data_IF_828079743520
#
_entry.id   IF_828079743520
#
_cell.length_a   1.000
_cell.length_b   1.000
_cell.length_c   1.000
_cell.angle_alpha   90.00
_cell.angle_beta   90.00
_cell.angle_gamma   90.00
#
_symmetry.space_group_name_H-M   'P 1'
#
loop_
_entity.id
_entity.type
_entity.pdbx_description
1 polymer ?
#
# COMPACT_ATOMS: atom_id res chain seq x y z
N UNK A 1 -12.86 10.66 -7.27
CA UNK A 1 -11.45 10.01 -7.32
C UNK A 1 -10.73 10.59 -7.69
N UNK A 2 -9.45 10.99 -6.78
CA UNK A 2 -8.32 11.52 -7.38
C UNK A 2 -7.30 10.74 -7.18
N UNK A 3 -6.22 10.49 -8.09
CA UNK A 3 -5.22 9.21 -8.23
C UNK A 3 -4.13 10.60 -8.05
N UNK A 4 -3.03 10.67 -7.45
CA UNK A 4 -1.93 11.22 -7.82
C UNK A 4 -0.97 10.50 -7.67
N UNK A 5 0.50 10.50 -8.08
CA UNK A 5 1.46 10.18 -8.07
C UNK A 5 3.03 11.49 -8.55
N UNK A 6 3.85 10.63 -7.37
CA UNK A 6 4.84 11.69 -7.08
C UNK A 6 6.13 11.48 -6.26
N UNK A 7 7.02 11.82 -6.57
CA UNK A 7 8.57 11.24 -5.26
C UNK A 7 8.25 11.83 -4.21
N UNK A 8 9.35 11.37 -3.24
CA UNK A 8 9.88 11.25 -1.85
C UNK A 8 11.21 11.28 -2.00
N UNK A 9 12.03 11.99 -1.64
CA UNK A 9 13.70 11.79 -1.52
C UNK A 9 14.27 10.94 -2.33
N UNK A 10 13.95 11.03 -3.92
CA UNK A 10 14.45 10.45 -4.60
C UNK A 10 14.72 11.38 -5.96
N UNK A 11 16.20 12.15 -6.15
CA UNK A 11 15.96 13.14 -7.46
C UNK A 11 16.60 12.33 -8.73
N UNK A 12 16.26 12.71 -9.48
CA UNK A 12 16.58 12.21 -11.05
C UNK A 12 15.31 11.21 -11.53
N UNK A 13 14.61 10.57 -10.90
CA UNK A 13 13.54 10.06 -11.53
C UNK A 13 12.43 10.46 -12.11
N UNK A 14 12.61 11.39 -13.13
CA UNK A 14 11.50 12.42 -14.07
C UNK A 14 11.24 11.17 -15.30
N UNK A 15 11.52 10.10 -16.02
CA UNK A 15 11.15 9.04 -16.70
C UNK A 15 10.43 8.25 -15.80
N UNK A 16 10.76 7.84 -14.70
CA UNK A 16 10.04 7.33 -13.76
C UNK A 16 9.10 7.23 -13.85
N UNK A 17 8.78 8.30 -13.03
CA UNK A 17 7.93 8.88 -12.23
C UNK A 17 6.98 9.10 -13.48
N UNK A 18 6.87 9.71 -14.84
CA UNK A 18 6.19 10.01 -16.12
C UNK A 18 5.47 8.51 -16.12
N UNK A 19 6.05 7.44 -16.21
CA UNK A 19 6.18 6.09 -16.50
C UNK A 19 4.96 5.37 -15.27
N UNK A 20 5.40 5.59 -14.25
CA UNK A 20 4.42 5.13 -12.92
C UNK A 20 3.07 5.92 -13.07
N UNK A 21 3.20 7.64 -13.51
CA UNK A 21 1.94 8.08 -13.20
C UNK A 21 1.11 7.59 -14.59
N UNK A 22 1.32 7.27 -15.74
CA UNK A 22 0.70 6.09 -16.95
C UNK A 22 0.18 4.85 -16.40
N UNK A 23 0.93 4.29 -16.00
CA UNK A 23 0.51 3.11 -15.72
C UNK A 23 -0.64 3.26 -14.31
N UNK A 24 -0.29 4.04 -13.78
CA UNK A 24 -1.25 4.13 -12.00
C UNK A 24 -2.82 5.03 -13.16
N UNK A 25 -2.69 5.58 -13.85
CA UNK A 25 -3.72 5.99 -14.78
C UNK A 25 -4.60 5.44 -15.44
N UNK A 26 -3.93 4.34 -16.02
CA UNK A 26 -4.19 2.93 -17.03
C UNK A 26 -5.34 2.53 -15.63
N UNK A 27 -3.65 1.64 -14.97
CA UNK A 27 -4.76 0.29 -13.89
C UNK A 27 -5.87 0.70 -13.34
N UNK A 28 -5.89 2.24 -12.89
CA UNK A 28 -7.17 2.49 -11.38
C UNK A 28 -8.18 2.33 -12.17
N UNK A 29 -9.12 2.23 -13.46
CA UNK A 29 -10.17 1.66 -14.08
C UNK A 29 -10.20 0.26 -14.26
N UNK A 30 -8.53 -0.01 -14.56
CA UNK A 30 -9.15 -1.75 -14.79
C UNK A 30 -9.62 -2.40 -13.54
N UNK A 31 -8.68 -1.72 -11.85
CA UNK A 31 -8.77 -2.32 -10.79
C UNK A 31 -10.30 -2.15 -10.26
N UNK A 32 -10.60 -1.17 -10.96
CA UNK A 32 -12.17 -0.53 -10.44
C UNK A 32 -13.10 -1.21 -11.35
N UNK A 33 -13.03 -2.06 -12.17
CA UNK A 33 -14.39 -2.83 -12.93
C UNK A 33 -14.07 -4.31 -12.42
N UNK A 34 -13.05 -4.90 -11.94
CA UNK A 34 -12.50 -6.58 -11.91
C UNK A 34 -12.67 -6.56 -10.10
N UNK A 35 -12.31 -5.71 -9.16
CA UNK A 35 -12.46 -5.33 -8.17
C UNK A 35 -13.29 -4.93 -7.40
N UNK A 36 -14.66 -5.51 -6.39
CA UNK A 36 -15.81 -5.37 -5.50
C UNK A 36 -15.39 -4.39 -4.92
N UNK A 37 -15.24 -2.98 -4.37
CA UNK A 37 -15.53 -1.83 -3.92
C UNK A 37 -15.54 -0.72 -4.69
N UNK A 38 -15.66 0.70 -4.15
CA UNK A 38 -14.86 1.86 -4.58
C UNK A 38 -13.78 2.12 -4.18
N UNK A 39 -13.30 2.51 -5.89
CA UNK A 39 -11.71 2.76 -5.53
C UNK A 39 -11.67 4.57 -4.60
N UNK A 40 -11.27 4.62 -3.40
CA UNK A 40 -10.49 5.59 -2.81
C UNK A 40 -9.80 6.67 -3.45
N UNK A 41 -9.69 7.74 -3.18
CA UNK A 41 -8.35 8.71 -3.03
C UNK A 41 -7.07 7.82 -3.14
N UNK A 42 -6.21 7.91 -4.37
CA UNK A 42 -5.00 6.92 -3.83
C UNK A 42 -4.05 8.20 -4.02
N UNK A 43 -3.27 8.27 -3.33
CA UNK A 43 -1.13 8.51 -3.94
C UNK A 43 -0.40 7.85 -3.91
N UNK A 44 0.17 7.44 -4.62
CA UNK A 44 1.18 6.64 -4.97
C UNK A 44 2.33 7.58 -4.90
N UNK A 45 3.47 7.35 -3.55
CA UNK A 45 4.44 8.02 -3.45
C UNK A 45 5.95 7.01 -4.12
N UNK A 46 6.56 7.40 -5.13
CA UNK A 46 7.79 6.92 -5.44
C UNK A 46 8.71 7.01 -4.61
N UNK A 47 10.05 5.85 -4.30
CA UNK A 47 10.79 6.39 -3.53
C UNK A 47 11.54 4.68 -3.21
N UNK A 48 12.66 5.52 -2.29
CA UNK A 48 13.83 4.17 -2.13
C UNK A 48 13.25 3.76 -0.64
N UNK A 49 14.03 2.58 -0.28
CA UNK A 49 14.01 1.68 1.02
C UNK A 49 13.79 2.51 2.30
N UNK A 50 14.67 3.70 2.70
CA UNK A 50 14.58 4.88 3.60
C UNK A 50 13.30 5.52 3.56
N UNK A 51 12.95 6.16 2.63
CA UNK A 51 12.11 7.10 2.34
C UNK A 51 10.69 6.32 2.07
N UNK A 52 10.64 5.43 2.03
CA UNK A 52 9.28 3.86 2.00
C UNK A 52 9.15 3.37 3.34
N UNK A 53 10.41 3.33 4.57
CA UNK A 53 10.12 3.32 6.00
C UNK A 53 10.42 4.47 6.58
N UNK A 54 10.25 5.71 6.22
CA UNK A 54 10.07 6.78 7.01
C UNK A 54 8.35 7.06 6.99
N UNK A 55 7.70 6.72 5.44
CA UNK A 55 6.38 6.84 5.11
C UNK A 55 5.57 5.86 5.87
N UNK A 56 5.37 4.81 5.85
CA UNK A 56 5.42 3.59 6.55
C UNK A 56 5.20 3.83 7.95
N UNK A 57 6.30 4.11 8.75
CA UNK A 57 6.04 4.22 9.82
C UNK A 57 4.85 5.63 10.46
N UNK A 58 5.26 7.57 9.42
CA UNK A 58 4.14 8.36 9.51
C UNK A 58 2.79 7.93 9.34
N UNK A 59 2.42 7.05 8.65
CA UNK A 59 1.00 6.57 7.87
C UNK A 59 0.70 5.41 9.16
N UNK A 60 1.10 4.73 9.87
CA UNK A 60 0.93 4.00 10.91
C UNK A 60 0.66 4.65 12.43
N UNK A 61 1.56 5.72 12.36
CA UNK A 61 1.20 6.63 13.44
C UNK A 61 -0.16 7.81 13.31
N UNK A 62 -0.21 7.79 12.26
CA UNK A 62 -1.56 9.02 11.49
C UNK A 62 -2.54 7.75 11.84
N UNK A 63 -2.58 6.88 11.79
CA UNK A 63 -3.73 5.36 11.78
C UNK A 63 -4.00 5.62 13.19
N UNK A 64 -2.84 4.83 13.93
CA UNK A 64 -2.95 4.72 15.04
C UNK A 64 -3.48 5.76 16.28
N UNK A 65 -3.36 7.06 15.64
CA UNK A 65 -3.81 8.36 16.89
C UNK A 65 -2.85 8.67 17.64
N UNK A 66 -1.51 8.31 17.50
CA UNK A 66 -0.86 8.63 18.15
C UNK A 66 0.67 9.31 18.33
N UNK A 67 0.56 9.94 19.14
CA UNK A 67 1.62 11.24 18.75
C UNK A 67 3.07 11.11 20.03
N UNK A 68 3.11 10.14 21.14
CA UNK A 68 3.90 9.76 21.66
C UNK A 68 5.36 9.34 20.96
N UNK A 69 6.60 9.85 21.48
CA UNK A 69 7.73 9.69 20.80
C UNK A 69 8.39 8.01 20.99
N UNK A 70 7.82 7.48 22.04
CA UNK A 70 8.21 6.09 21.75
C UNK A 70 7.12 4.96 20.71
N UNK A 71 5.97 5.25 20.15
CA UNK A 71 5.40 4.72 19.36
C UNK A 71 5.88 5.22 17.68
N UNK A 72 6.54 6.31 17.72
CA UNK A 72 6.87 6.85 16.21
C UNK A 72 8.54 5.80 16.62
N UNK A 73 9.56 6.13 17.29
CA UNK A 73 10.55 5.10 17.60
C UNK A 73 10.41 3.80 17.58
N UNK A 74 9.00 2.94 18.02
CA UNK A 74 8.91 1.67 17.21
C UNK A 74 8.67 1.39 15.92
N UNK A 75 7.74 2.31 15.41
CA UNK A 75 7.28 2.43 14.36
C UNK A 75 8.38 2.51 13.36
N UNK A 76 9.06 3.20 13.24
CA UNK A 76 10.19 3.33 12.48
C UNK A 76 11.33 1.90 12.82
N UNK A 77 11.38 1.69 13.36
CA UNK A 77 12.34 0.10 13.94
C UNK A 77 11.48 -0.74 12.92
N UNK A 78 10.28 -0.72 12.86
CA UNK A 78 9.10 -1.71 12.68
C UNK A 78 9.19 -1.57 10.88
N UNK A 79 9.47 -0.21 10.88
CA UNK A 79 9.22 -0.04 9.10
C UNK A 79 10.03 0.06 8.49
N UNK A 80 11.12 0.00 8.76
CA UNK A 80 12.79 -0.04 8.47
C UNK A 80 13.18 -1.66 8.63
N UNK A 81 12.45 -2.55 9.05
CA UNK A 81 12.49 -4.24 8.77
C UNK A 81 11.77 -4.64 7.43
N UNK A 82 10.51 -4.06 7.92
CA UNK A 82 9.66 -4.07 6.53
C UNK A 82 10.06 -3.79 5.00
N UNK A 83 10.62 -2.28 5.50
CA UNK A 83 11.04 -1.94 3.79
C UNK A 83 11.67 -2.71 2.90
N UNK A 84 12.99 -3.30 3.87
CA UNK A 84 13.63 -3.78 3.58
C UNK A 84 13.66 -5.42 2.39
N UNK A 85 12.52 -5.64 2.93
CA UNK A 85 11.68 -7.41 2.53
C UNK A 85 10.69 -6.94 1.23
N UNK A 86 10.27 -5.89 1.51
CA UNK A 86 8.62 -5.74 0.05
C UNK A 86 9.49 -4.62 -0.76
N UNK A 87 8.71 -4.51 -2.19
CA UNK A 87 9.07 -3.64 -3.13
C UNK A 87 8.22 -2.81 -3.06
N UNK A 88 6.98 -2.67 -2.52
CA UNK A 88 5.80 -1.77 -2.54
C UNK A 88 4.40 -2.30 -1.20
N UNK A 89 3.92 -1.38 -0.47
CA UNK A 89 2.67 -1.23 0.38
C UNK A 89 1.73 -0.42 0.13
N UNK A 90 0.16 -0.90 0.34
CA UNK A 90 -0.46 0.21 0.12
C UNK A 90 -0.91 0.40 1.60
N UNK A 91 -1.08 1.22 2.42
CA UNK A 91 -1.49 1.70 3.64
C UNK A 91 -2.70 2.42 3.43
N UNK A 92 -3.91 2.41 4.16
CA UNK A 92 -5.49 3.37 4.76
C UNK A 92 -4.88 4.07 4.95
N UNK A 93 -5.29 5.33 4.81
CA UNK A 93 -5.33 6.53 5.81
C UNK A 93 -6.70 7.13 6.46
N UNK A 94 -6.63 7.91 7.81
CA UNK A 94 -7.78 8.04 8.39
C UNK A 94 -8.68 8.61 7.74
N UNK A 95 -8.41 9.03 6.86
CA UNK A 95 -9.37 10.07 6.12
C UNK A 95 -10.07 9.22 4.88
N UNK A 96 -10.17 7.77 4.93
CA UNK A 96 -10.28 6.97 4.15
C UNK A 96 -9.68 7.03 2.59
N UNK A 97 -8.98 7.71 2.11
CA UNK A 97 -7.83 7.73 1.31
C UNK A 97 -6.65 6.43 1.34
N UNK A 98 -6.36 5.82 0.13
CA UNK A 98 -5.26 4.80 0.56
C UNK A 98 -3.89 5.67 0.03
N UNK A 99 -2.74 5.26 0.17
CA UNK A 99 -1.15 5.51 0.19
C UNK A 99 -0.54 4.50 -0.16
N UNK A 100 -0.24 4.49 -1.46
CA UNK A 100 0.94 3.05 -2.16
C UNK A 100 2.23 3.57 -2.21
N UNK A 101 3.35 3.07 -1.67
CA UNK A 101 4.48 3.37 -1.50
C UNK A 101 5.15 2.41 -2.16
N UNK A 102 6.03 2.73 -3.14
CA UNK A 102 6.45 1.95 -4.02
C UNK A 102 8.12 2.13 -3.97
N UNK A 103 9.23 1.25 -3.79
CA UNK A 103 10.66 1.15 -3.76
C UNK A 103 11.11 1.05 -5.59
N UNK A 104 11.52 2.05 -6.09
CA UNK A 104 11.47 2.09 -7.45
C UNK A 104 12.79 1.56 -7.82
N UNK A 105 13.82 1.32 -6.83
CA UNK A 105 14.95 0.76 -6.80
C UNK A 105 14.92 -0.77 -6.58
N UNK A 106 13.95 -1.53 -6.38
CA UNK A 106 13.06 -2.98 -6.73
C UNK A 106 12.99 -2.90 -8.14
N UNK A 107 12.48 -2.28 -9.15
CA UNK A 107 11.86 -2.57 -9.97
C UNK A 107 12.20 -1.72 -11.45
N UNK A 108 13.16 -2.75 -11.87
CA UNK A 108 13.50 -2.19 -13.20
C UNK A 108 13.23 -2.07 -14.47
N UNK A 109 11.97 -3.43 -14.21
CA UNK A 109 11.23 -2.99 -15.54
C UNK A 109 9.83 -2.42 -15.34
N UNK A 110 9.20 -1.57 -16.90
CA UNK A 110 7.40 -1.07 -16.27
C UNK A 110 6.75 -2.19 -16.60
N UNK A 111 7.15 -3.93 -16.63
CA UNK A 111 6.13 -4.75 -16.63
C UNK A 111 6.01 -5.20 -15.01
N UNK A 112 7.29 -5.23 -14.42
CA UNK A 112 7.26 -5.24 -12.76
C UNK A 112 6.54 -4.83 -12.04
N UNK A 113 6.72 -3.29 -12.58
CA UNK A 113 6.48 -2.18 -11.64
C UNK A 113 4.43 -1.91 -12.02
N UNK A 114 4.26 -2.55 -13.43
CA UNK A 114 2.68 -2.90 -13.80
C UNK A 114 1.68 -3.94 -13.31
N UNK A 115 2.63 -4.87 -12.70
CA UNK A 115 2.27 -5.63 -11.57
C UNK A 115 1.83 -5.88 -9.91
N UNK A 116 3.04 -4.97 -9.76
CA UNK A 116 2.79 -4.02 -8.51
C UNK A 116 1.91 -3.18 -8.29
N UNK A 117 2.17 -2.11 -9.36
CA UNK A 117 0.45 -1.31 -9.01
C UNK A 117 -0.67 -2.11 -9.05
N UNK A 118 -1.30 -3.19 -10.14
CA UNK A 118 -2.21 -3.59 -9.87
C UNK A 118 -2.56 -4.20 -8.74
N UNK A 119 -1.10 -4.97 -7.76
CA UNK A 119 -1.02 -5.58 -6.58
C UNK A 119 -1.72 -4.28 -5.56
N UNK A 120 -1.10 -3.73 -5.55
CA UNK A 120 -1.46 -2.44 -4.45
C UNK A 120 -2.59 -1.68 -4.70
N UNK A 121 -3.02 -1.42 -6.28
CA UNK A 121 -4.21 -0.72 -6.28
C UNK A 121 -5.38 -2.01 -5.80
N UNK A 122 -5.30 -2.73 -5.52
CA UNK A 122 -6.17 -3.93 -5.08
C UNK A 122 -6.93 -3.88 -3.73
N UNK A 123 -5.44 -3.98 -2.97
CA UNK A 123 -4.88 -3.68 -1.54
C UNK A 123 -5.89 -2.17 -1.22
N UNK A 124 -6.17 -1.29 -1.77
CA UNK A 124 -6.26 0.11 -1.68
C UNK A 124 -7.94 0.11 -2.02
N UNK A 125 -8.63 -0.71 -3.10
CA UNK A 125 -9.74 -1.12 -3.45
C UNK A 125 -10.41 -1.67 -1.97
N UNK A 126 -9.44 -2.68 -1.60
CA UNK A 126 -10.31 -3.19 -0.34
C UNK A 126 -10.40 -2.61 1.10
N UNK A 127 -9.51 -1.56 1.12
CA UNK A 127 -9.21 -0.85 2.24
C UNK A 127 -11.17 0.19 2.11
N UNK A 128 -12.16 -0.03 1.25
CA UNK A 128 -12.56 0.95 1.16
C UNK A 128 -14.10 -0.15 1.80
N UNK A 129 -13.75 -1.34 1.44
CA UNK A 129 -14.61 -2.35 1.90
C UNK A 129 -15.46 -1.84 3.82
N UNK A 130 -16.31 -2.10 3.99
CA UNK A 130 -16.87 -2.05 5.59
C UNK A 130 -16.22 -2.94 6.40
N UNK A 131 -15.82 -2.22 6.97
CA UNK A 131 -14.61 -2.84 8.29
C UNK A 131 -13.06 -3.17 8.23
N UNK A 132 -12.74 -2.99 7.20
CA UNK A 132 -11.48 -3.17 6.82
C UNK A 132 -10.70 -2.11 7.13
N UNK A 133 -10.86 -0.73 6.96
CA UNK A 133 -9.99 0.46 7.37
C UNK A 133 -10.30 0.06 9.57
N UNK A 134 -11.10 -0.12 9.87
CA UNK A 134 -11.71 -0.05 11.27
C UNK A 134 -10.49 -1.58 12.12
N UNK A 135 -10.64 -2.54 11.04
CA UNK A 135 -9.69 -3.66 11.15
C UNK A 135 -7.96 -3.75 10.75
N UNK A 136 -7.71 -2.65 10.13
CA UNK A 136 -6.31 -1.76 9.81
C UNK A 136 -5.82 -1.24 10.97
N UNK A 137 -6.71 -0.17 11.60
CA UNK A 137 -6.74 0.90 12.81
C UNK A 137 -6.46 -0.32 13.91
N UNK A 138 -7.18 -1.38 14.30
CA UNK A 138 -7.20 -2.06 15.32
C UNK A 138 -6.07 -2.80 15.35
N UNK A 139 -5.43 -3.12 14.52
CA UNK A 139 -4.01 -4.07 14.52
C UNK A 139 -2.99 -3.31 14.48
N UNK A 140 -2.96 -1.93 13.76
CA UNK A 140 -1.85 -0.92 13.92
C UNK A 140 -1.72 -0.62 15.43
N UNK A 141 -3.23 -0.39 15.85
CA UNK A 141 -3.20 0.24 17.43
C UNK A 141 -2.39 -1.39 18.71
N UNK A 142 -2.89 -2.26 18.37
CA UNK A 142 -2.54 -3.55 19.04
C UNK A 142 -0.76 -3.39 18.90
N UNK A 143 -0.48 -3.36 17.89
CA UNK A 143 1.03 -3.31 17.12
C UNK A 143 1.90 -2.13 18.24
N UNK A 144 1.47 -1.14 18.18
CA UNK A 144 1.54 -0.08 19.27
C UNK A 144 1.16 -0.36 20.66
N UNK A 145 0.20 -1.07 20.74
CA UNK A 145 0.25 -1.26 22.57
C UNK A 145 -0.73 -0.54 22.82
N UNK A 146 -1.35 0.46 22.16
CA UNK A 146 -2.46 1.40 22.30
C UNK A 146 -3.55 0.87 23.15
N UNK A 147 -3.99 -0.11 22.42
CA UNK A 147 -5.32 -0.79 22.32
C UNK A 147 -4.88 -2.56 21.59
N UNK A 148 -5.42 -3.82 23.19
CA UNK A 148 -5.05 -4.71 22.56
C UNK A 148 -6.02 -5.06 21.93
N UNK A 149 -5.66 -6.33 20.45
CA UNK A 149 -6.75 -6.78 20.19
C UNK A 149 -7.10 -8.18 20.56
N UNK A 150 -8.25 -8.76 21.21
CA UNK A 150 -7.94 -10.15 22.32
C UNK A 150 -7.55 -11.76 20.61
N UNK A 151 -7.14 -12.12 21.30
CA UNK A 151 -6.40 -13.62 20.64
C UNK A 151 -7.69 -14.04 19.48
N UNK A 152 -8.58 -14.12 19.38
CA UNK A 152 -9.84 -14.36 18.48
C UNK A 152 -9.52 -13.06 17.47
N UNK A 153 -9.57 -12.06 17.80
CA UNK A 153 -9.44 -11.10 16.89
C UNK A 153 -8.27 -10.90 16.13
N UNK A 154 -7.03 -10.73 17.01
CA UNK A 154 -6.25 -11.05 16.37
C UNK A 154 -5.81 -12.61 15.09
N UNK A 155 -6.28 -13.53 15.24
CA UNK A 155 -6.80 -14.93 14.23
C UNK A 155 -7.41 -14.20 13.24
N UNK A 156 -8.65 -13.71 13.73
CA UNK A 156 -9.32 -13.58 12.46
C UNK A 156 -9.03 -12.44 11.61
N UNK A 157 -7.98 -11.51 12.10
CA UNK A 157 -7.11 -10.41 11.02
C UNK A 157 -6.64 -11.25 10.47
N UNK A 158 -5.26 -12.02 10.90
CA UNK A 158 -4.66 -12.46 10.01
C UNK A 158 -4.96 -13.26 8.53
N UNK A 159 -6.38 -14.26 9.03
CA UNK A 159 -6.99 -14.97 8.42
C UNK A 159 -7.89 -14.02 6.93
N UNK A 160 -8.15 -13.08 7.50
CA UNK A 160 -8.85 -11.86 6.74
C UNK A 160 -7.37 -11.57 5.59
N UNK A 161 -6.56 -11.44 6.22
CA UNK A 161 -5.22 -10.85 5.51
C UNK A 161 -4.75 -11.54 4.54
N UNK A 162 -4.64 -13.18 4.91
CA UNK A 162 -4.36 -14.26 3.84
C UNK A 162 -5.62 -14.30 2.61
N UNK A 163 -6.50 -13.65 2.72
CA UNK A 163 -7.85 -13.81 1.92
C UNK A 163 -7.73 -12.93 1.05
N UNK A 164 -7.17 -11.41 1.05
CA UNK A 164 -7.21 -10.19 0.50
C UNK A 164 -6.00 -10.20 0.08
N UNK A 165 -5.07 -11.00 0.47
CA UNK A 165 -3.52 -11.11 -0.08
C UNK A 165 -3.89 -11.90 -1.37
N UNK A 166 -4.22 -12.86 -1.03
CA UNK A 166 -4.67 -13.71 -2.09
C UNK A 166 -5.37 -13.74 -3.22
N UNK A 167 -6.38 -12.53 -2.64
CA UNK A 167 -6.94 -11.87 -3.78
C UNK A 167 -6.73 -10.61 -4.55
N UNK A 168 -5.64 -10.38 -4.37
CA UNK A 168 -4.68 -9.46 -4.73
C UNK A 168 -3.57 -10.16 -5.82
N UNK A 169 -3.31 -11.21 -5.11
CA UNK A 169 -2.44 -12.02 -6.17
C UNK A 169 -3.36 -12.39 -7.60
N UNK A 170 -4.86 -13.08 -6.94
CA UNK A 170 -5.41 -13.44 -8.11
C UNK A 170 -5.74 -12.20 -9.14
N UNK A 171 -5.44 -10.92 -8.89
CA UNK A 171 -5.74 -9.95 -9.85
C UNK A 171 -4.59 -9.20 -10.73
N UNK A 172 -3.15 -9.56 -10.45
CA UNK A 172 -2.04 -9.96 -10.99
C UNK A 172 -2.61 -9.37 -12.49
N UNK A 173 -2.64 -10.80 -13.02
CA UNK A 173 -3.11 -11.01 -14.28
C UNK A 173 -3.57 -9.75 -15.44
N UNK A 174 -4.42 -8.70 -14.57
CA UNK A 174 -4.44 -7.35 -15.26
C UNK A 174 -3.35 -6.35 -15.73
N UNK A 175 -2.27 -6.74 -15.31
CA UNK A 175 -1.16 -5.96 -15.56
C UNK A 175 -0.83 -6.12 -17.27
N UNK A 176 -1.72 -7.45 -17.65
CA UNK A 176 -1.13 -7.59 -18.94
C UNK A 176 -2.22 -6.50 -19.90
N UNK A 177 -3.24 -5.57 -19.13
CA UNK A 177 -4.07 -5.04 -20.11
C UNK A 177 -3.64 -3.68 -20.04
N UNK A 178 -2.46 -3.17 -19.00
CA UNK A 178 -1.59 -2.29 -19.35
C UNK A 178 -0.40 -2.24 -19.61
N UNK A 179 0.36 -3.23 -19.74
CA UNK A 179 1.24 -3.45 -20.46
C UNK A 179 1.63 -5.05 -21.10
N UNK A 180 1.06 -4.84 -22.13
CA UNK A 180 0.82 -6.86 -22.97
C UNK A 180 2.57 -7.31 -22.36
N UNK A 181 2.18 -8.55 -21.87
CA UNK A 181 3.29 -9.54 -21.48
C UNK A 181 3.63 -9.13 -20.25
N UNK A 182 2.82 -8.34 -19.08
CA UNK A 182 3.02 -8.65 -17.83
C UNK A 182 2.40 -9.37 -17.37
N UNK A 183 2.99 -10.13 -16.67
CA UNK A 183 2.95 -11.68 -15.89
C UNK A 183 3.40 -11.93 -14.91
N UNK A 184 2.77 -11.95 -13.51
CA UNK A 184 3.47 -12.15 -12.34
C UNK A 184 4.84 -12.84 -12.23
#
# INVERSE_FOLDING_TARGET
MKTTVRTHKIPGYGPTLRTATRLTEQAVPVVNRAVAGTMPDVEVILTNERGMAELMAAADVALAGALDRRTLATAERAARKTARDIQAIATPRPDGSALVLIDVDKHPAPAEFAVTIIHELVHAMQFSRRGVLERCVANVRDRYRIERMSRRQAREHDRLLDQEEAEAYGHEYLANRIVPGAHP
#
